data_IF_975951798062
#
_entry.id   IF_975951798062
#
_cell.length_a   1.000
_cell.length_b   1.000
_cell.length_c   1.000
_cell.angle_alpha   90.00
_cell.angle_beta   90.00
_cell.angle_gamma   90.00
#
_symmetry.space_group_name_H-M   'P 1'
#
loop_
_entity.id
_entity.type
_entity.pdbx_description
1 polymer ?
#
# COMPACT_ATOMS: atom_id res chain seq x y z
N UNK A 1 18.05 15.99 36.13
CA UNK A 1 18.68 14.54 35.20
C UNK A 1 17.63 14.54 34.02
N UNK A 2 16.76 15.02 33.89
CA UNK A 2 15.71 14.60 32.65
C UNK A 2 15.76 13.11 31.94
N UNK A 3 15.34 11.91 32.42
CA UNK A 3 15.20 11.04 31.38
C UNK A 3 14.04 11.29 30.65
N UNK A 4 15.39 11.43 29.53
CA UNK A 4 14.67 11.29 28.13
C UNK A 4 13.66 10.39 27.50
N UNK A 5 12.51 10.54 28.05
CA UNK A 5 11.58 9.85 27.40
C UNK A 5 11.73 9.05 25.88
N UNK A 6 12.33 7.75 26.26
CA UNK A 6 12.87 6.90 25.14
C UNK A 6 11.77 7.16 24.12
N UNK A 7 11.38 7.83 23.17
CA UNK A 7 10.44 8.12 22.41
C UNK A 7 10.37 6.54 21.62
N UNK A 8 8.84 6.54 21.86
CA UNK A 8 8.68 4.86 21.43
C UNK A 8 8.69 4.88 19.84
N UNK A 9 9.99 3.98 19.74
CA UNK A 9 9.98 3.62 18.45
C UNK A 9 9.33 2.59 17.82
N UNK A 10 8.31 1.65 18.82
CA UNK A 10 7.67 0.64 18.02
C UNK A 10 6.31 0.99 16.92
N UNK A 11 6.72 -0.03 15.84
CA UNK A 11 4.98 0.28 14.82
C UNK A 11 4.15 -0.10 15.68
N UNK A 12 3.48 1.26 16.21
CA UNK A 12 1.68 0.88 16.43
C UNK A 12 1.04 -0.58 15.94
N UNK A 13 0.13 -1.15 16.86
CA UNK A 13 -0.51 -2.06 16.74
C UNK A 13 -2.02 -1.89 15.59
N UNK A 14 -2.54 -0.70 15.32
CA UNK A 14 -2.96 -0.05 14.32
C UNK A 14 -2.31 0.34 12.95
N UNK A 15 -1.26 0.43 13.03
CA UNK A 15 -0.12 0.51 11.79
C UNK A 15 -0.04 -0.55 11.13
N UNK A 16 -0.07 -1.75 12.14
CA UNK A 16 0.32 -3.22 11.57
C UNK A 16 -1.29 -3.70 10.64
N UNK A 17 -2.24 -3.53 11.77
CA UNK A 17 -3.78 -4.12 11.51
C UNK A 17 -3.89 -3.18 9.95
N UNK A 18 -3.62 -1.65 9.13
CA UNK A 18 -3.58 -0.94 8.56
C UNK A 18 -2.49 -1.85 7.23
N UNK A 19 -1.41 -2.06 7.68
CA UNK A 19 -0.73 -2.63 6.19
C UNK A 19 -1.32 -4.08 6.16
N UNK A 20 -1.84 -4.90 7.04
CA UNK A 20 -2.30 -6.36 6.70
C UNK A 20 -3.80 -5.89 5.86
N UNK A 21 -4.61 -5.07 5.81
CA UNK A 21 -5.82 -4.72 5.07
C UNK A 21 -5.35 -4.40 4.00
N UNK A 22 -4.10 -3.42 3.64
CA UNK A 22 -3.74 -2.60 2.76
C UNK A 22 -3.09 -3.78 1.44
N UNK A 23 -2.48 -4.87 2.06
CA UNK A 23 -2.05 -6.09 1.52
C UNK A 23 -2.34 -6.81 1.27
N UNK A 24 -3.84 -7.14 1.92
CA UNK A 24 -5.26 -8.35 1.56
C UNK A 24 -5.60 -7.56 0.34
N UNK A 25 -5.90 -5.73 0.15
CA UNK A 25 -6.66 -5.76 -1.59
C UNK A 25 -5.45 -5.65 -2.39
N UNK A 26 -3.94 -5.55 -2.04
CA UNK A 26 -3.05 -5.20 -3.37
C UNK A 26 -2.72 -7.12 -3.55
N UNK A 27 -2.73 -7.51 -3.01
CA UNK A 27 -2.21 -9.06 -3.46
C UNK A 27 -3.07 -9.45 -4.72
N UNK A 28 -4.41 -9.46 -4.50
CA UNK A 28 -5.58 -9.58 -5.61
C UNK A 28 -5.16 -8.85 -6.81
N UNK A 29 -5.10 -7.44 -6.50
CA UNK A 29 -4.62 -6.99 -7.34
C UNK A 29 -3.34 -6.93 -8.32
N UNK A 30 -2.29 -7.08 -7.76
CA UNK A 30 -1.29 -7.83 -8.34
C UNK A 30 -1.52 -9.48 -9.12
N UNK A 31 -2.18 -10.26 -8.69
CA UNK A 31 -1.77 -11.29 -9.20
C UNK A 31 -3.07 -11.19 -10.30
N UNK A 32 -4.26 -10.28 -10.67
CA UNK A 32 -4.72 -10.26 -11.60
C UNK A 32 -4.19 -9.39 -12.62
N UNK A 33 -3.81 -8.44 -12.55
CA UNK A 33 -3.21 -7.65 -13.04
C UNK A 33 -1.68 -7.71 -14.16
N UNK A 34 -0.51 -8.33 -13.10
CA UNK A 34 0.60 -9.36 -13.53
C UNK A 34 0.47 -10.19 -13.67
N UNK A 35 -0.43 -11.51 -13.47
CA UNK A 35 -0.32 -12.61 -13.96
C UNK A 35 -1.61 -13.22 -14.73
N UNK A 36 -2.66 -12.39 -14.91
CA UNK A 36 -3.54 -12.07 -15.93
C UNK A 36 -4.16 -11.27 -16.72
N UNK A 37 -3.15 -10.35 -17.22
CA UNK A 37 -3.28 -9.10 -17.71
C UNK A 37 -4.59 -9.20 -18.86
N UNK A 38 -4.92 -10.16 -19.55
CA UNK A 38 -5.84 -10.35 -20.71
C UNK A 38 -7.45 -10.60 -20.07
N UNK A 39 -7.41 -10.74 -18.83
CA UNK A 39 -8.60 -11.10 -17.90
C UNK A 39 -8.91 -9.51 -17.48
N UNK A 40 -8.50 -8.59 -17.47
CA UNK A 40 -9.15 -7.01 -16.99
C UNK A 40 -10.40 -7.32 -17.50
N UNK A 41 -10.81 -7.48 -18.63
CA UNK A 41 -12.67 -7.44 -18.77
C UNK A 41 -13.62 -8.13 -17.60
N UNK A 42 -12.79 -9.10 -16.99
CA UNK A 42 -13.84 -10.01 -16.56
C UNK A 42 -13.06 -9.38 -14.93
N UNK A 43 -12.38 -9.61 -14.53
CA UNK A 43 -11.61 -9.82 -13.12
C UNK A 43 -11.62 -8.16 -12.47
N UNK A 44 -10.91 -7.32 -13.11
CA UNK A 44 -10.92 -6.13 -12.97
C UNK A 44 -12.53 -4.66 -13.15
N UNK A 45 -12.56 -3.84 -12.54
CA UNK A 45 -13.33 -2.77 -11.93
C UNK A 45 -13.58 -2.22 -14.10
N UNK A 46 -12.57 -2.38 -14.77
CA UNK A 46 -12.37 -1.78 -16.06
C UNK A 46 -11.78 -2.90 -16.78
N UNK A 47 -12.04 -3.08 -18.32
CA UNK A 47 -11.25 -3.41 -19.13
C UNK A 47 -9.75 -2.49 -19.74
N UNK A 48 -8.43 -3.21 -20.12
CA UNK A 48 -7.40 -2.57 -20.10
C UNK A 48 -6.84 -2.87 -21.20
N UNK A 49 -7.33 -2.01 -22.46
CA UNK A 49 -6.63 -2.14 -23.90
C UNK A 49 -5.32 -2.90 -24.35
N UNK A 50 -4.28 -1.90 -23.96
CA UNK A 50 -3.00 -1.60 -23.51
C UNK A 50 -2.68 -3.07 -23.16
N UNK A 51 -1.90 -3.86 -23.40
CA UNK A 51 -1.28 -5.09 -22.68
C UNK A 51 -0.17 -5.25 -21.53
N UNK A 52 0.53 -4.32 -21.77
CA UNK A 52 1.43 -4.01 -20.90
C UNK A 52 0.77 -3.36 -19.82
N UNK A 53 0.11 -1.94 -19.97
CA UNK A 53 -0.52 -1.13 -18.79
C UNK A 53 -1.39 -2.21 -17.42
N UNK A 54 -1.57 -3.13 -17.60
CA UNK A 54 -1.91 -4.11 -16.67
C UNK A 54 -0.82 -4.65 -15.76
N UNK A 55 0.29 -5.16 -16.49
CA UNK A 55 1.54 -5.85 -15.89
C UNK A 55 2.35 -4.44 -15.11
N UNK A 56 2.41 -3.89 -15.83
CA UNK A 56 2.95 -1.91 -15.03
C UNK A 56 2.05 -1.89 -13.79
N UNK A 57 1.20 -1.34 -13.88
CA UNK A 57 0.11 -1.47 -12.69
C UNK A 57 0.05 -2.33 -12.03
N UNK A 58 -0.02 -3.80 -12.27
CA UNK A 58 0.44 -4.87 -11.22
C UNK A 58 1.86 -4.75 -10.44
N UNK A 59 3.08 -4.66 -11.26
CA UNK A 59 4.44 -4.48 -10.67
C UNK A 59 4.25 -3.22 -9.40
N UNK A 60 3.84 -2.37 -9.79
CA UNK A 60 2.94 -1.21 -8.96
C UNK A 60 2.78 -1.50 -7.72
N UNK A 61 1.48 -2.21 -7.57
CA UNK A 61 0.78 -3.01 -6.66
C UNK A 61 1.79 -4.23 -5.75
N UNK A 62 2.60 -4.96 -6.42
CA UNK A 62 3.44 -5.34 -6.09
C UNK A 62 4.23 -4.85 -5.18
N UNK A 63 4.83 -4.01 -5.34
CA UNK A 63 5.44 -2.82 -4.87
C UNK A 63 5.39 -2.21 -4.22
N UNK A 64 4.19 -2.27 -3.54
CA UNK A 64 3.41 -1.47 -2.44
C UNK A 64 3.31 -2.72 -1.42
N UNK A 65 2.72 -3.71 -2.29
CA UNK A 65 2.47 -5.22 -0.98
C UNK A 65 3.79 -5.60 -0.45
N UNK A 66 5.01 -5.97 -1.12
CA UNK A 66 6.20 -5.70 -0.42
C UNK A 66 6.34 -4.42 0.43
N UNK A 67 6.27 -3.03 0.57
CA UNK A 67 6.45 -2.69 1.19
C UNK A 67 5.79 -2.57 2.61
N UNK A 68 4.23 -2.82 2.63
CA UNK A 68 3.24 -3.10 3.85
C UNK A 68 3.54 -4.42 4.45
N UNK A 69 4.19 -5.16 3.38
CA UNK A 69 4.44 -6.51 4.26
C UNK A 69 6.03 -6.05 5.10
N UNK A 70 6.97 -5.31 4.42
CA UNK A 70 7.88 -4.68 5.44
C UNK A 70 7.56 -3.72 6.48
N UNK A 71 6.50 -3.44 6.29
CA UNK A 71 5.87 -2.41 7.73
C UNK A 71 5.21 -3.03 8.81
N UNK A 72 4.60 -4.07 8.22
CA UNK A 72 4.30 -5.16 9.20
C UNK A 72 5.76 -5.93 9.97
N UNK A 73 6.34 -5.97 9.08
CA UNK A 73 7.31 -7.13 9.92
C UNK A 73 8.35 -6.09 10.73
N UNK A 74 8.58 -4.76 10.49
CA UNK A 74 9.44 -4.14 10.90
C UNK A 74 8.87 -3.70 12.95
N UNK A 75 10.02 -3.78 13.53
CA UNK A 75 9.94 -3.54 14.25
C UNK A 75 10.21 -1.97 15.10
N UNK A 76 10.50 -1.57 14.44
CA UNK A 76 11.43 0.10 14.52
C UNK A 76 10.10 1.19 13.56
N UNK A 77 9.81 2.01 14.24
CA UNK A 77 9.08 3.53 13.25
C UNK A 77 9.93 3.73 11.76
N UNK A 78 10.65 4.11 12.67
CA UNK A 78 11.43 4.97 11.68
C UNK A 78 12.44 4.55 10.22
N UNK A 79 12.19 2.80 10.28
CA UNK A 79 12.50 2.35 9.22
C UNK A 79 11.53 2.66 8.12
N UNK A 80 10.32 2.83 8.02
CA UNK A 80 9.39 2.86 7.49
C UNK A 80 8.23 4.03 7.23
N UNK A 81 8.76 4.74 8.25
CA UNK A 81 8.01 6.37 9.04
C UNK A 81 7.48 7.30 7.13
N UNK A 82 9.11 6.92 6.98
CA UNK A 82 8.77 7.94 5.58
C UNK A 82 7.98 7.34 4.59
N UNK A 83 7.99 5.85 4.16
CA UNK A 83 6.91 5.29 3.68
C UNK A 83 5.66 5.66 3.88
N UNK A 84 5.58 5.26 5.06
CA UNK A 84 3.66 5.43 5.59
C UNK A 84 3.18 6.68 5.44
N UNK A 85 4.11 7.63 5.95
CA UNK A 85 4.25 9.17 5.38
C UNK A 85 3.54 9.52 4.31
N UNK A 86 4.35 9.16 3.16
CA UNK A 86 3.70 9.16 1.63
C UNK A 86 2.96 8.52 1.39
N UNK A 87 2.65 7.14 1.78
CA UNK A 87 0.97 6.82 1.71
C UNK A 87 -0.21 7.52 2.48
N UNK A 88 0.22 8.20 3.71
CA UNK A 88 -0.86 8.85 4.17
C UNK A 88 -0.96 10.50 3.43
N UNK A 89 0.11 10.47 2.98
CA UNK A 89 -0.18 11.95 2.15
C UNK A 89 -1.01 11.63 0.66
N UNK A 90 -0.63 10.61 0.09
CA UNK A 90 -1.21 10.44 -1.18
C UNK A 90 -3.36 9.83 -0.71
N UNK A 91 -3.19 9.07 0.40
CA UNK A 91 -4.13 8.50 0.90
C UNK A 91 -5.46 10.10 1.00
N UNK A 92 -4.65 11.07 1.76
CA UNK A 92 -5.75 12.35 2.34
C UNK A 92 -5.42 12.95 1.41
N UNK A 93 -4.82 13.42 -0.07
CA UNK A 93 -5.15 13.95 -0.78
C UNK A 93 -6.54 13.73 -2.30
N UNK A 94 -6.51 12.21 -2.08
CA UNK A 94 -7.71 11.02 -2.42
C UNK A 94 -8.66 11.65 -1.63
N UNK A 95 -8.74 11.45 -0.50
CA UNK A 95 -10.02 11.50 0.38
C UNK A 95 -10.49 12.81 -0.02
N UNK A 96 -9.61 14.01 0.07
CA UNK A 96 -9.75 15.41 -0.45
C UNK A 96 -10.70 15.39 -1.53
N UNK A 97 -9.89 15.34 -2.53
CA UNK A 97 -10.59 14.92 -3.89
C UNK A 97 -12.11 14.24 -3.58
N UNK A 98 -12.04 13.15 -3.10
CA UNK A 98 -13.81 12.76 -3.12
C UNK A 98 -14.58 13.49 -2.38
N UNK A 99 -14.05 14.21 -1.34
CA UNK A 99 -15.61 15.12 -0.67
C UNK A 99 -15.78 16.46 -1.30
N UNK A 100 -14.32 16.91 -2.17
CA UNK A 100 -15.13 17.69 -3.03
C UNK A 100 -15.57 17.64 -4.46
N UNK A 101 -15.38 16.47 -4.79
CA UNK A 101 -15.96 16.08 -6.29
C UNK A 101 -17.39 15.29 -5.98
#
# INVERSE_FOLDING_TARGET
>A
MGESAVRDDAVLPATRIAAVVVVAVLVPALIILWGMPHKTADLWAWTIAAPLTPIFMGAGYGAGAYFFVRVYMSKRWHEVSVGVLSAAAFALLMLITTVLH
#
